data_IF_116151751415
#
_entry.id   IF_116151751415
#
_cell.length_a   1.000
_cell.length_b   1.000
_cell.length_c   1.000
_cell.angle_alpha   90.00
_cell.angle_beta   90.00
_cell.angle_gamma   90.00
#
_symmetry.space_group_name_H-M   'P 1'
#
loop_
_entity.id
_entity.type
_entity.pdbx_description
1 polymer ?
#
# COMPACT_ATOMS: atom_id res chain seq x y z
N UNK A 1 -25.93 58.41 -12.91
CA UNK A 1 -24.78 58.33 -13.52
C UNK A 1 -23.59 58.97 -12.35
N UNK A 2 -22.25 58.54 -11.68
CA UNK A 2 -21.34 57.74 -12.66
C UNK A 2 -21.01 56.43 -12.02
N UNK A 3 -20.84 55.50 -12.67
CA UNK A 3 -20.73 53.82 -12.56
C UNK A 3 -19.40 54.11 -12.24
N UNK A 4 -18.96 53.33 -10.97
CA UNK A 4 -17.65 52.65 -10.55
C UNK A 4 -17.89 51.57 -11.05
N UNK A 5 -17.05 50.49 -12.06
CA UNK A 5 -17.79 49.54 -12.90
C UNK A 5 -16.90 48.61 -11.84
N UNK A 6 -17.66 47.82 -11.86
CA UNK A 6 -17.58 46.05 -11.22
C UNK A 6 -15.88 45.44 -12.26
N UNK A 7 -14.85 45.43 -11.49
CA UNK A 7 -13.53 44.49 -11.98
C UNK A 7 -13.62 43.61 -11.91
N UNK A 8 -13.59 42.39 -12.29
CA UNK A 8 -13.66 41.28 -12.63
C UNK A 8 -12.30 40.10 -11.94
N UNK A 9 -12.56 39.50 -11.21
CA UNK A 9 -11.11 38.72 -10.42
C UNK A 9 -10.33 38.89 -11.39
N UNK A 10 -9.19 39.13 -11.06
CA UNK A 10 -8.24 38.69 -11.81
C UNK A 10 -7.47 36.54 -11.22
N UNK A 11 -7.91 36.53 -12.16
CA UNK A 11 -6.88 34.98 -12.05
C UNK A 11 -6.10 35.00 -11.76
N UNK A 12 -5.79 34.60 -10.27
CA UNK A 12 -4.50 34.67 -10.28
C UNK A 12 -3.88 32.83 -10.15
N UNK A 13 -3.14 33.06 -11.46
CA UNK A 13 -2.67 31.71 -12.15
C UNK A 13 -1.62 30.99 -11.12
N UNK A 14 -1.80 29.86 -10.80
CA UNK A 14 -0.99 28.59 -9.74
C UNK A 14 0.81 29.29 -9.84
N UNK A 15 1.41 29.22 -8.70
CA UNK A 15 2.71 29.46 -8.77
C UNK A 15 3.49 28.56 -9.36
N UNK A 16 4.59 29.03 -10.48
CA UNK A 16 5.27 27.86 -11.25
C UNK A 16 5.82 26.99 -10.54
N UNK A 17 5.87 25.47 -10.47
CA UNK A 17 6.20 24.68 -9.34
C UNK A 17 8.00 24.44 -10.19
N UNK A 18 9.00 25.31 -8.94
CA UNK A 18 10.01 25.25 -8.97
C UNK A 18 10.73 23.86 -9.30
N UNK A 19 11.31 22.99 -10.25
CA UNK A 19 12.28 22.05 -10.02
C UNK A 19 13.16 21.66 -8.69
N UNK A 20 12.50 20.89 -7.63
CA UNK A 20 13.50 20.38 -6.96
C UNK A 20 14.48 19.70 -7.33
N UNK A 21 16.13 20.52 -7.86
CA UNK A 21 17.31 19.81 -7.25
C UNK A 21 17.85 18.53 -7.48
N UNK A 22 18.56 18.23 -8.44
CA UNK A 22 19.40 16.96 -8.31
C UNK A 22 20.18 17.06 -7.43
N UNK A 23 19.53 15.84 -6.40
CA UNK A 23 20.61 15.62 -5.01
C UNK A 23 21.42 14.15 -5.24
N UNK A 24 22.20 13.98 -5.45
CA UNK A 24 23.22 13.08 -5.83
C UNK A 24 22.92 11.53 -4.73
N UNK A 25 22.89 10.78 -5.60
CA UNK A 25 22.99 9.51 -5.27
C UNK A 25 24.22 8.73 -4.57
N UNK A 26 23.89 9.07 -3.31
CA UNK A 26 24.60 8.72 -2.16
C UNK A 26 24.56 7.44 -1.90
N UNK A 27 25.64 6.68 -2.85
CA UNK A 27 26.02 5.24 -2.53
C UNK A 27 25.99 4.65 -1.32
N UNK A 28 24.59 4.18 -0.86
CA UNK A 28 24.15 3.14 0.26
C UNK A 28 25.06 1.87 -0.19
N UNK A 29 25.27 0.88 0.49
CA UNK A 29 25.71 -0.36 -0.08
C UNK A 29 24.56 -1.43 -0.50
N UNK A 30 24.52 -1.05 -1.54
CA UNK A 30 23.97 -2.38 -2.43
C UNK A 30 23.94 -3.50 -2.25
N UNK A 31 23.14 -4.20 -1.70
CA UNK A 31 23.53 -5.77 -1.41
C UNK A 31 22.71 -6.51 -2.58
N UNK A 32 23.96 -6.63 -3.76
CA UNK A 32 23.16 -7.13 -5.52
C UNK A 32 23.65 -8.23 -4.55
N UNK A 33 22.36 -9.08 -4.20
CA UNK A 33 22.26 -10.61 -4.34
C UNK A 33 21.47 -10.96 -5.79
N UNK A 34 22.20 -12.21 -6.40
CA UNK A 34 21.80 -11.91 -7.45
C UNK A 34 20.62 -12.81 -7.45
N UNK A 35 19.50 -13.02 -8.96
CA UNK A 35 18.37 -13.42 -8.74
C UNK A 35 18.56 -14.86 -9.26
N UNK A 36 19.06 -16.21 -7.83
CA UNK A 36 18.88 -17.35 -8.14
C UNK A 36 18.96 -18.42 -6.86
N UNK A 37 19.18 -17.13 -5.85
CA UNK A 37 19.81 -18.38 -4.82
C UNK A 37 18.51 -18.64 -4.30
N UNK A 38 18.14 -20.28 -4.16
CA UNK A 38 17.61 -20.70 -3.74
C UNK A 38 17.05 -20.52 -1.79
N UNK A 39 15.63 -20.65 -1.63
CA UNK A 39 14.79 -20.31 -0.24
C UNK A 39 15.32 -21.02 0.52
N UNK A 40 16.06 -21.65 1.43
CA UNK A 40 16.06 -22.33 2.49
C UNK A 40 14.52 -22.77 3.17
N UNK A 41 13.93 -23.85 2.32
CA UNK A 41 12.85 -24.16 3.09
C UNK A 41 12.65 -24.56 4.69
N UNK A 42 13.79 -24.79 5.28
CA UNK A 42 14.07 -25.16 6.84
C UNK A 42 13.01 -25.52 7.66
N UNK A 43 13.06 -23.46 7.63
CA UNK A 43 12.14 -22.84 8.53
C UNK A 43 11.47 -21.50 8.17
N UNK A 44 10.09 -21.14 8.69
CA UNK A 44 9.36 -20.04 8.36
C UNK A 44 10.04 -18.64 8.50
N UNK A 45 11.00 -18.62 9.51
CA UNK A 45 11.36 -17.92 9.85
C UNK A 45 12.52 -17.57 9.02
N UNK A 46 13.24 -18.41 7.87
CA UNK A 46 14.31 -18.45 6.87
C UNK A 46 13.37 -17.88 5.37
N UNK A 47 12.58 -19.07 5.53
CA UNK A 47 11.38 -18.11 4.04
C UNK A 47 11.10 -16.60 4.41
N UNK A 48 11.00 -16.60 5.29
CA UNK A 48 10.29 -14.93 6.15
C UNK A 48 11.22 -14.17 5.98
N UNK A 49 12.60 -14.18 5.60
CA UNK A 49 13.36 -13.59 5.72
C UNK A 49 14.09 -13.39 4.14
N UNK A 50 14.47 -14.87 3.60
CA UNK A 50 14.48 -14.36 2.14
C UNK A 50 13.58 -14.02 1.60
N UNK A 51 12.01 -13.90 1.87
CA UNK A 51 11.10 -13.35 0.85
C UNK A 51 11.45 -11.61 0.72
N UNK A 52 11.57 -11.14 2.15
CA UNK A 52 11.60 -9.79 2.73
C UNK A 52 13.07 -9.40 1.77
N UNK A 53 13.72 -10.26 1.89
CA UNK A 53 15.57 -9.43 1.30
C UNK A 53 15.18 -9.17 -0.12
N UNK A 54 14.06 -10.57 -1.00
CA UNK A 54 13.94 -10.63 -2.45
C UNK A 54 13.26 -9.16 -2.77
N UNK A 55 12.06 -9.29 -1.58
CA UNK A 55 11.03 -7.97 -2.27
C UNK A 55 12.28 -6.65 -2.09
N UNK A 56 12.85 -6.50 -0.93
CA UNK A 56 13.92 -5.21 -1.33
C UNK A 56 14.99 -5.46 -2.36
N UNK A 57 15.06 -6.15 -2.95
CA UNK A 57 16.55 -6.37 -3.86
C UNK A 57 15.46 -6.43 -5.36
N UNK A 58 14.52 -6.51 -5.72
CA UNK A 58 13.67 -6.20 -6.87
C UNK A 58 13.01 -5.17 -6.73
N UNK A 59 12.96 -4.28 -5.47
CA UNK A 59 12.68 -3.04 -5.67
C UNK A 59 11.34 -2.65 -5.39
N UNK A 60 10.32 -4.18 -4.96
CA UNK A 60 9.07 -4.49 -5.09
C UNK A 60 8.10 -3.20 -3.68
N UNK A 61 9.07 -3.20 -2.96
CA UNK A 61 8.49 -2.65 -1.38
C UNK A 61 8.23 -1.00 -1.67
N UNK A 62 7.41 -0.55 -0.87
CA UNK A 62 7.25 1.29 -0.83
C UNK A 62 7.76 1.28 0.86
N UNK A 63 8.39 2.68 0.80
CA UNK A 63 8.54 2.98 2.09
C UNK A 63 7.50 2.61 3.02
N UNK A 64 7.95 2.38 4.64
CA UNK A 64 9.04 2.25 4.67
C UNK A 64 9.50 1.26 4.50
N UNK A 65 11.28 1.32 4.13
CA UNK A 65 12.37 0.35 3.98
C UNK A 65 13.34 0.46 5.42
N UNK A 66 14.05 -0.77 5.86
CA UNK A 66 13.78 -2.13 5.05
C UNK A 66 12.78 -2.59 5.46
N UNK A 67 11.83 -3.50 4.45
CA UNK A 67 10.42 -4.57 5.23
C UNK A 67 10.92 -5.54 5.81
N UNK A 68 12.12 -5.03 6.72
CA UNK A 68 11.80 -6.73 7.47
C UNK A 68 11.09 -6.80 8.58
N UNK A 69 10.12 -7.57 9.29
CA UNK A 69 10.03 -8.21 10.24
C UNK A 69 8.13 -7.29 10.67
N UNK A 70 8.26 -6.69 9.03
CA UNK A 70 6.52 -6.01 8.59
C UNK A 70 6.10 -6.47 7.58
N UNK A 71 4.64 -6.10 6.96
CA UNK A 71 4.03 -6.33 6.18
C UNK A 71 4.23 -5.14 5.06
N UNK A 72 4.96 -4.89 4.56
CA UNK A 72 5.41 -4.11 3.30
C UNK A 72 4.11 -3.48 2.49
N UNK A 73 4.07 -2.38 2.22
CA UNK A 73 3.28 -1.87 0.96
C UNK A 73 4.09 -2.06 -0.26
N UNK A 74 3.74 -2.26 -1.50
CA UNK A 74 4.33 -2.69 -2.71
C UNK A 74 3.37 -2.13 -4.00
N UNK A 75 4.74 -1.97 -4.87
CA UNK A 75 4.35 -1.44 -6.05
C UNK A 75 3.36 -2.43 -6.82
N UNK A 76 2.14 -1.75 -6.86
CA UNK A 76 1.03 -2.37 -7.82
C UNK A 76 0.03 -2.72 -6.84
N UNK A 77 0.28 -2.04 -5.55
CA UNK A 77 -1.17 -2.72 -4.50
C UNK A 77 -2.71 -1.82 -4.85
N UNK A 78 -2.48 -1.22 -5.76
CA UNK A 78 -3.75 -0.82 -6.71
C UNK A 78 -4.08 -1.68 -7.76
N UNK A 79 -3.40 -2.49 -8.65
CA UNK A 79 -3.85 -2.93 -9.74
C UNK A 79 -4.33 -4.43 -8.75
N UNK A 80 -3.40 -5.15 -7.96
CA UNK A 80 -3.89 -5.91 -6.85
C UNK A 80 -5.06 -5.71 -6.06
N UNK A 81 -5.70 -4.92 -5.85
CA UNK A 81 -6.82 -4.22 -5.14
C UNK A 81 -8.12 -4.46 -6.21
N UNK A 82 -7.63 -3.91 -7.30
CA UNK A 82 -8.49 -3.60 -8.34
C UNK A 82 -8.93 -5.37 -8.87
N UNK A 83 -8.04 -6.00 -9.09
CA UNK A 83 -8.18 -7.78 -9.58
C UNK A 83 -9.11 -8.21 -8.43
N UNK A 84 -8.70 -7.86 -7.13
CA UNK A 84 -9.35 -8.69 -6.00
C UNK A 84 -11.42 -8.14 -5.98
N UNK A 85 -11.18 -6.81 -6.43
CA UNK A 85 -12.35 -6.20 -6.49
C UNK A 85 -13.44 -6.91 -7.33
N UNK A 86 -12.75 -6.94 -8.27
CA UNK A 86 -13.31 -7.74 -9.77
C UNK A 86 -14.02 -9.35 -9.29
N UNK A 87 -13.41 -10.37 -8.24
CA UNK A 87 -13.72 -11.43 -8.06
C UNK A 87 -15.22 -11.25 -7.59
N UNK A 88 -15.81 -12.43 -8.24
CA UNK A 88 -17.16 -12.64 -7.71
C UNK A 88 -17.22 -13.21 -6.06
N UNK A 89 -16.47 -14.00 -5.49
CA UNK A 89 -16.60 -14.03 -3.87
C UNK A 89 -16.39 -12.70 -3.11
N UNK A 90 -15.68 -11.81 -3.51
CA UNK A 90 -15.14 -10.51 -3.34
C UNK A 90 -16.84 -9.77 -3.49
N UNK A 91 -17.34 -9.53 -4.24
CA UNK A 91 -18.60 -8.81 -4.59
C UNK A 91 -19.85 -9.67 -4.29
N UNK A 92 -19.88 -10.62 -3.71
CA UNK A 92 -21.01 -11.27 -2.84
C UNK A 92 -20.79 -11.68 -1.35
N UNK A 93 -19.55 -10.92 -0.87
CA UNK A 93 -19.27 -11.18 0.26
C UNK A 93 -20.28 -10.02 1.05
N UNK A 94 -20.80 -10.49 2.44
CA UNK A 94 -21.46 -9.15 3.18
C UNK A 94 -20.71 -8.80 4.20
N UNK A 95 -19.53 -10.00 4.72
CA UNK A 95 -18.52 -9.13 5.38
C UNK A 95 -17.06 -9.51 5.35
N UNK A 96 -16.27 -8.43 5.29
CA UNK A 96 -14.89 -8.36 4.91
C UNK A 96 -14.04 -8.11 5.61
N UNK A 97 -13.17 -9.18 6.05
CA UNK A 97 -12.32 -8.98 7.14
C UNK A 97 -10.69 -8.51 6.66
N UNK A 98 -10.24 -7.10 7.15
CA UNK A 98 -8.54 -6.73 7.05
C UNK A 98 -8.40 -6.68 8.01
N UNK A 99 -7.20 -6.47 8.15
CA UNK A 99 -6.23 -5.72 9.49
C UNK A 99 -6.32 -4.05 9.05
N UNK A 100 -5.39 -3.71 10.39
CA UNK A 100 -5.82 -1.93 9.94
C UNK A 100 -4.95 -1.34 9.85
N UNK A 101 -4.01 -2.20 9.30
CA UNK A 101 -2.17 -1.54 8.49
C UNK A 101 -1.87 -0.35 7.42
N UNK A 102 -1.05 -0.11 7.39
CA UNK A 102 -0.81 0.78 6.24
C UNK A 102 -0.74 -0.05 4.97
N UNK A 103 -0.45 -1.77 5.31
CA UNK A 103 -0.30 -2.25 3.51
C UNK A 103 -1.53 -2.63 3.62
N UNK A 104 -2.91 -2.79 4.18
CA UNK A 104 -4.37 -2.61 3.75
C UNK A 104 -4.63 -1.61 3.33
N UNK A 105 -4.08 -0.47 3.36
CA UNK A 105 -5.34 0.94 3.45
C UNK A 105 -5.69 1.02 2.01
N UNK A 106 -5.59 0.61 1.40
CA UNK A 106 -5.71 0.76 -0.44
C UNK A 106 -7.20 -0.19 -0.31
N UNK A 107 -6.95 -1.95 0.01
CA UNK A 107 -8.16 -2.58 0.26
C UNK A 107 -9.12 -2.34 1.30
N UNK A 108 -8.88 -1.37 2.33
CA UNK A 108 -9.70 -1.02 3.11
C UNK A 108 -10.86 0.11 2.39
N UNK A 109 -10.37 1.21 1.88
CA UNK A 109 -10.77 2.23 1.45
C UNK A 109 -11.60 1.45 -0.10
N UNK A 110 -11.01 0.53 -0.61
CA UNK A 110 -12.12 0.01 -1.74
C UNK A 110 -12.91 -0.89 -1.31
N UNK A 111 -13.19 -1.53 -0.18
CA UNK A 111 -14.65 -2.33 0.55
C UNK A 111 -15.11 -1.08 0.97
N UNK A 112 -14.97 0.24 1.64
CA UNK A 112 -15.82 1.21 1.82
C UNK A 112 -16.39 1.81 0.90
N UNK A 113 -15.55 1.95 -0.32
CA UNK A 113 -16.40 2.30 -1.75
C UNK A 113 -16.89 1.43 -2.71
N UNK A 114 -16.66 0.50 -2.31
CA UNK A 114 -17.46 -0.61 -3.03
C UNK A 114 -18.74 -1.35 -2.63
N UNK A 115 -18.83 -1.27 -1.45
CA UNK A 115 -19.81 -2.45 -0.44
C UNK A 115 -20.41 -1.75 0.74
N UNK A 116 -22.06 -1.40 0.28
CA UNK A 116 -22.56 -1.68 1.81
C UNK A 116 -21.79 -2.59 2.98
N UNK A 117 -21.31 -3.17 2.65
CA UNK A 117 -20.26 -4.37 3.28
C UNK A 117 -19.57 -3.62 4.92
N UNK A 118 -20.28 -4.39 5.80
CA UNK A 118 -19.42 -3.72 6.73
C UNK A 118 -18.22 -4.73 7.15
N UNK A 119 -16.74 -3.42 7.46
CA UNK A 119 -15.65 -4.19 7.79
C UNK A 119 -15.63 -4.03 9.50
N UNK A 120 -14.97 -5.46 9.88
CA UNK A 120 -14.30 -5.11 10.93
C UNK A 120 -13.04 -5.44 11.42
N UNK A 121 -12.61 -4.51 12.19
CA UNK A 121 -11.39 -4.17 12.60
C UNK A 121 -10.37 -5.66 13.28
N UNK A 122 -9.90 -6.86 12.88
CA UNK A 122 -9.82 -7.74 13.80
C UNK A 122 -8.19 -7.09 15.24
N UNK A 123 -8.64 -6.89 16.22
CA UNK A 123 -7.77 -6.88 17.06
C UNK A 123 -8.33 -8.11 17.33
N UNK A 124 -7.34 -8.88 17.93
CA UNK A 124 -7.35 -10.28 18.36
C UNK A 124 -8.71 -10.89 18.74
N UNK A 125 -9.14 -12.03 18.01
CA UNK A 125 -10.38 -12.65 18.38
C UNK A 125 -10.36 -13.53 19.52
N UNK A 126 -10.73 -13.12 20.52
CA UNK A 126 -10.82 -14.55 21.66
C UNK A 126 -10.90 -15.91 20.84
N UNK A 127 -10.30 -16.51 21.18
CA UNK A 127 -10.26 -18.32 20.41
C UNK A 127 -11.83 -18.86 21.30
N UNK A 128 -12.34 -18.30 22.32
CA UNK A 128 -13.62 -19.14 23.22
C UNK A 128 -15.00 -18.96 22.00
N UNK A 129 -15.23 -18.83 20.54
CA UNK A 129 -16.14 -18.69 20.16
C UNK A 129 -15.65 -19.80 18.74
N UNK A 130 -15.53 -20.81 19.19
CA UNK A 130 -14.97 -22.20 17.68
C UNK A 130 -14.91 -23.36 18.45
N UNK A 131 -15.96 -23.53 18.91
CA UNK A 131 -16.90 -24.34 19.47
C UNK A 131 -18.64 -24.64 19.73
N UNK A 132 -18.66 -25.00 18.34
CA UNK A 132 -20.21 -25.86 17.59
C UNK A 132 -20.03 -27.52 17.10
#
# INVERSE_FOLDING_TARGET
EPTKKVEPPQKEEPPKKEEPAKKEAGEGPTPHLPPSVPIDMSSKAKIRNATWNRLEAEDHVLFPRPCIDRIPRFKGENDAVEKLAQLDIFKNAKLVKVNLDKAHERLRLEIIQSCEAQFFAATTLPMKLMKN
#
